data_IF_782648678311
#
_entry.id   IF_782648678311
#
_cell.length_a   1.000
_cell.length_b   1.000
_cell.length_c   1.000
_cell.angle_alpha   90.00
_cell.angle_beta   90.00
_cell.angle_gamma   90.00
#
_symmetry.space_group_name_H-M   'P 1'
#
loop_
_entity.id
_entity.type
_entity.pdbx_description
1 polymer ?
#
# COMPACT_ATOMS: atom_id res chain seq x y z
N UNK A 1 -13.62 0.03 -6.88
CA UNK A 1 -13.71 -1.74 -6.72
C UNK A 1 -12.18 -1.97 -5.65
N UNK A 2 -12.56 -2.69 -4.83
CA UNK A 2 -11.40 -3.42 -4.10
C UNK A 2 -10.16 -4.09 -4.71
N UNK A 3 -9.55 -3.86 -5.06
CA UNK A 3 -8.35 -4.39 -5.13
C UNK A 3 -8.25 -5.88 -5.44
N UNK A 4 -8.04 -7.10 -6.32
CA UNK A 4 -8.16 -7.89 -6.19
C UNK A 4 -6.75 -8.84 -5.84
N UNK A 5 -6.56 -9.93 -5.19
CA UNK A 5 -5.64 -10.67 -4.52
C UNK A 5 -4.22 -10.41 -5.38
N UNK A 6 -4.84 -10.95 -6.55
CA UNK A 6 -3.90 -11.22 -8.45
C UNK A 6 -3.20 -9.32 -8.71
N UNK A 7 -4.08 -8.75 -8.02
CA UNK A 7 -3.29 -7.50 -8.58
C UNK A 7 -2.40 -6.64 -7.46
N UNK A 8 -3.36 -7.10 -6.27
CA UNK A 8 -2.06 -6.59 -5.09
C UNK A 8 -0.46 -7.17 -4.86
N UNK A 9 -0.59 -8.76 -5.59
CA UNK A 9 0.20 -9.39 -5.95
C UNK A 9 1.50 -8.82 -6.91
N UNK A 10 0.78 -8.50 -8.11
CA UNK A 10 1.35 -7.82 -8.92
C UNK A 10 2.40 -6.08 -8.54
N UNK A 11 1.74 -5.66 -7.46
CA UNK A 11 1.77 -4.57 -6.75
C UNK A 11 3.05 -4.97 -6.01
N UNK A 12 2.99 -5.80 -5.46
CA UNK A 12 4.61 -6.11 -4.45
C UNK A 12 5.13 -6.91 -5.36
N UNK A 13 5.14 -7.35 -6.24
CA UNK A 13 6.45 -7.54 -7.19
C UNK A 13 6.88 -6.73 -8.17
N UNK A 14 6.49 -5.71 -7.95
CA UNK A 14 7.09 -4.42 -8.59
C UNK A 14 7.70 -3.66 -7.44
N UNK A 15 6.82 -3.81 -6.14
CA UNK A 15 7.50 -2.56 -5.16
C UNK A 15 8.88 -3.74 -4.93
N UNK A 16 8.90 -4.61 -5.23
CA UNK A 16 10.42 -5.78 -5.19
C UNK A 16 11.31 -5.19 -6.16
N UNK A 17 10.72 -5.15 -7.35
CA UNK A 17 11.43 -4.89 -8.72
C UNK A 17 12.11 -3.71 -8.12
N UNK A 18 11.52 -2.74 -7.47
CA UNK A 18 12.21 -1.16 -7.46
C UNK A 18 12.52 -1.07 -6.40
N UNK A 19 12.97 -2.14 -5.33
CA UNK A 19 13.33 -2.01 -4.11
C UNK A 19 12.85 -0.63 -2.98
N UNK A 20 11.45 -0.83 -3.26
CA UNK A 20 10.34 0.10 -2.32
C UNK A 20 10.68 -0.60 -0.65
N UNK A 21 10.63 0.00 0.12
CA UNK A 21 10.55 -0.53 1.18
C UNK A 21 9.11 -0.93 1.96
N UNK A 22 8.18 -0.16 1.24
CA UNK A 22 7.05 0.03 1.50
C UNK A 22 6.21 0.06 0.33
N UNK A 23 4.89 -0.70 0.30
CA UNK A 23 3.82 -0.48 -0.41
C UNK A 23 2.58 0.20 0.05
N UNK A 24 2.20 0.86 -0.01
CA UNK A 24 0.73 1.63 0.26
C UNK A 24 -0.63 1.35 -0.75
N UNK A 25 -1.55 0.71 -0.57
CA UNK A 25 -2.76 0.68 -1.30
C UNK A 25 -3.55 2.04 -0.77
N UNK A 26 -4.07 2.32 -1.81
CA UNK A 26 -4.75 3.56 -1.05
C UNK A 26 -6.40 3.48 -2.51
N UNK A 27 -7.12 3.87 -1.74
CA UNK A 27 -8.53 3.96 -2.00
C UNK A 27 -8.72 5.42 -2.42
N UNK A 28 -8.87 5.49 -3.80
CA UNK A 28 -9.64 6.77 -3.98
C UNK A 28 -11.62 6.80 -3.71
N UNK A 29 -11.65 7.81 -3.10
CA UNK A 29 -13.27 7.56 -2.80
C UNK A 29 -14.35 8.21 -3.40
N UNK A 30 -13.95 8.85 -4.61
CA UNK A 30 -14.69 9.35 -5.65
C UNK A 30 -14.77 8.09 -6.68
N UNK A 31 -14.35 6.94 -7.16
CA UNK A 31 -14.52 6.31 -8.28
C UNK A 31 -14.17 4.69 -7.29
N UNK A 32 -14.16 4.85 -6.09
CA UNK A 32 -13.73 3.97 -5.19
C UNK A 32 -12.21 2.76 -5.84
N UNK A 33 -11.63 3.26 -6.73
CA UNK A 33 -10.53 2.10 -6.83
C UNK A 33 -9.50 1.98 -6.48
N UNK A 34 -8.54 1.23 -6.25
CA UNK A 34 -7.34 0.89 -5.89
C UNK A 34 -6.16 0.78 -6.61
N UNK A 35 -5.02 1.82 -5.66
CA UNK A 35 -4.02 2.06 -6.49
C UNK A 35 -2.74 1.83 -5.54
N UNK A 36 -1.66 1.59 -6.42
CA UNK A 36 -0.37 1.08 -5.51
C UNK A 36 0.39 2.59 -4.80
N UNK A 37 1.02 2.86 -4.29
CA UNK A 37 1.87 3.89 -3.56
C UNK A 37 3.18 3.18 -3.10
N UNK A 38 4.10 3.29 -3.72
CA UNK A 38 5.63 2.88 -3.09
C UNK A 38 6.43 3.92 -2.60
N UNK A 39 6.76 3.47 -1.31
CA UNK A 39 7.72 4.41 -0.40
C UNK A 39 8.67 4.07 -0.35
N UNK A 40 10.01 4.79 -0.10
CA UNK A 40 11.94 4.37 -0.14
C UNK A 40 12.00 4.69 1.45
N UNK A 41 11.51 4.10 2.38
CA UNK A 41 11.82 4.17 3.95
C UNK A 41 11.08 4.54 4.37
N UNK A 42 10.96 4.24 5.96
CA UNK A 42 10.23 4.80 6.86
C UNK A 42 9.72 6.05 7.05
N UNK A 43 10.24 7.32 6.61
CA UNK A 43 10.15 8.74 6.80
C UNK A 43 9.58 8.55 5.20
N UNK A 44 9.87 8.17 4.75
CA UNK A 44 8.96 8.23 3.11
C UNK A 44 7.49 7.67 3.30
N UNK A 45 7.26 6.56 3.80
CA UNK A 45 6.02 5.78 3.77
C UNK A 45 5.75 6.78 5.06
N UNK A 46 5.62 7.62 5.82
CA UNK A 46 5.08 8.17 6.94
C UNK A 46 4.49 9.56 5.78
N UNK A 47 5.17 10.31 5.26
CA UNK A 47 4.94 11.68 4.38
C UNK A 47 3.99 11.47 3.36
N UNK A 48 3.95 10.08 2.69
CA UNK A 48 2.55 9.27 1.67
C UNK A 48 1.24 9.14 2.38
N UNK A 49 2.12 8.50 3.84
CA UNK A 49 0.38 8.09 4.54
C UNK A 49 -0.19 9.88 4.59
N UNK A 50 0.48 10.86 5.20
CA UNK A 50 0.17 12.11 5.60
C UNK A 50 -0.19 12.62 4.19
N UNK A 51 0.20 12.61 2.86
CA UNK A 51 -0.38 12.85 1.61
C UNK A 51 -1.51 12.58 1.14
N UNK A 52 -2.09 11.15 1.48
CA UNK A 52 -2.89 10.27 0.80
C UNK A 52 -4.28 9.84 2.18
N UNK A 53 -3.82 9.90 3.10
CA UNK A 53 -4.73 10.07 3.97
C UNK A 53 -6.08 10.93 4.27
N UNK A 54 -6.92 10.42 4.02
CA UNK A 54 -8.14 11.22 4.11
C UNK A 54 -8.21 12.92 3.69
N UNK A 55 -7.46 12.95 2.56
CA UNK A 55 -7.04 14.10 1.87
C UNK A 55 -7.39 13.88 0.40
N UNK A 56 -8.24 14.95 0.11
CA UNK A 56 -8.28 15.04 -1.64
C UNK A 56 -9.35 13.38 -1.74
N UNK A 57 -10.52 13.33 -0.97
CA UNK A 57 -11.02 12.00 -1.08
C UNK A 57 -10.47 11.09 -1.07
N UNK A 58 -8.99 10.66 -0.77
CA UNK A 58 -8.29 9.48 -1.19
C UNK A 58 -7.82 9.17 0.55
N UNK A 59 -7.90 7.79 0.64
CA UNK A 59 -7.35 6.71 2.28
C UNK A 59 -6.83 5.94 1.95
N UNK A 60 -6.06 5.64 2.99
CA UNK A 60 -4.93 4.93 2.63
C UNK A 60 -5.57 3.24 3.60
N UNK A 61 -5.64 1.78 2.43
CA UNK A 61 -6.04 1.12 3.10
C UNK A 61 -5.60 0.27 4.21
N UNK A 62 -4.13 -0.23 3.01
CA UNK A 62 -3.19 -1.33 3.36
C UNK A 62 -1.91 -0.93 3.45
N UNK A 63 -1.08 -0.85 4.17
CA UNK A 63 0.51 -0.66 4.33
C UNK A 63 1.18 -1.76 4.32
N UNK A 64 1.94 -2.51 3.21
CA UNK A 64 3.20 -3.76 3.25
C UNK A 64 4.09 -3.11 3.41
N UNK A 65 4.84 -3.82 4.55
CA UNK A 65 6.41 -3.98 4.66
C UNK A 65 7.24 -5.00 3.93
N UNK A 66 7.83 -4.26 2.96
CA UNK A 66 8.64 -5.39 1.59
C UNK A 66 9.81 -6.09 2.86
N UNK A 67 10.50 -5.83 3.61
CA UNK A 67 11.32 -6.41 4.62
C UNK A 67 10.41 -7.21 5.56
N UNK A 68 9.28 -8.05 5.78
CA UNK A 68 8.52 -8.90 6.70
C UNK A 68 7.84 -9.77 5.62
N UNK A 69 7.77 -11.07 5.73
CA UNK A 69 6.51 -11.27 5.22
C UNK A 69 5.50 -11.35 4.67
N UNK A 70 5.29 -11.02 4.00
CA UNK A 70 4.23 -10.47 2.70
C UNK A 70 3.12 -11.97 3.25
N UNK A 71 3.02 -13.32 3.27
CA UNK A 71 2.57 -14.09 3.25
C UNK A 71 1.56 -13.92 4.50
N UNK A 72 2.49 -12.99 5.06
CA UNK A 72 1.85 -13.46 6.78
C UNK A 72 0.52 -11.82 6.45
N UNK A 73 0.88 -10.99 6.11
CA UNK A 73 0.82 -9.53 6.13
C UNK A 73 -0.33 -9.26 5.20
N UNK A 74 -1.19 -10.42 3.71
CA UNK A 74 -2.30 -10.86 3.29
C UNK A 74 -3.05 -11.82 4.40
N UNK A 75 -2.58 -12.36 5.18
CA UNK A 75 -4.30 -12.61 6.00
C UNK A 75 -4.08 -11.76 7.19
N UNK A 76 -3.77 -10.58 7.30
CA UNK A 76 -4.40 -9.44 8.33
C UNK A 76 -5.70 -8.96 7.40
N UNK A 77 -6.75 -8.33 8.43
CA UNK A 77 -7.74 -8.13 8.03
C UNK A 77 -7.64 -6.35 7.05
N UNK A 78 -6.57 -5.92 7.56
CA UNK A 78 -5.98 -4.50 7.03
C UNK A 78 -3.97 -4.72 7.62
N UNK A 79 -3.56 -4.82 6.66
CA UNK A 79 -2.05 -4.87 6.88
C UNK A 79 -1.45 -3.54 7.21
N UNK A 80 -0.95 -3.02 7.93
CA UNK A 80 -0.43 -1.59 8.48
C UNK A 80 1.08 -1.67 9.07
N UNK A 81 1.96 -1.83 8.46
CA UNK A 81 3.39 -2.37 8.61
C UNK A 81 4.69 -1.54 8.44
N UNK A 82 4.65 -0.71 9.41
CA UNK A 82 5.67 0.45 8.72
C UNK A 82 6.77 0.35 10.21
#
# INVERSE_FOLDING_TARGET
>A
MSASEKEIKGWIEEAQRQKSSHLLIITDTFDYDNYPVFAHGKKDCMKKIEEYNDINMQKVEEVYNMRRSIKKQFKENRSWNI
#
